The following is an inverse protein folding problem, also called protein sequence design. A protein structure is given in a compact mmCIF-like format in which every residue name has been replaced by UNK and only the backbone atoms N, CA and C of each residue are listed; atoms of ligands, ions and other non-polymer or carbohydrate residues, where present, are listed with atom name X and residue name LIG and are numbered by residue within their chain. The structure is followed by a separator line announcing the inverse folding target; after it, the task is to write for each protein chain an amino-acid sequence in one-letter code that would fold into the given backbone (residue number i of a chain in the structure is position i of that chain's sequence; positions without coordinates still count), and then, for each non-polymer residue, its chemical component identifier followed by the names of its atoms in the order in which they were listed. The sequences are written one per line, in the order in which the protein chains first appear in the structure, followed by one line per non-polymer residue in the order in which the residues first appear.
data_IF_580623594206
#
_entry.id   IF_580623594206
#
_cell.length_a   1.000
_cell.length_b   1.000
_cell.length_c   1.000
_cell.angle_alpha   90.00
_cell.angle_beta   90.00
_cell.angle_gamma   90.00
#
_symmetry.space_group_name_H-M   'P 1'
#
loop_
_entity.id
_entity.type
_entity.pdbx_description
1 polymer ?
#
# COMPACT_ATOMS: atom_id res chain seq x y z
N UNK A 1 15.29 -39.18 -19.20
CA UNK A 1 14.42 -38.97 -18.16
C UNK A 1 16.45 -38.68 -16.97
N UNK A 2 17.21 -38.37 -17.09
CA UNK A 2 18.71 -38.33 -16.70
C UNK A 2 19.06 -36.48 -16.00
N UNK A 3 18.30 -35.84 -17.22
CA UNK A 3 18.67 -34.06 -16.14
C UNK A 3 17.56 -33.71 -14.92
N UNK A 4 16.61 -34.22 -14.62
CA UNK A 4 16.00 -33.71 -13.84
C UNK A 4 16.44 -34.31 -12.38
N UNK A 5 17.13 -34.97 -12.01
CA UNK A 5 17.49 -35.35 -10.77
C UNK A 5 18.99 -34.38 -10.29
N UNK A 6 19.47 -33.97 -11.40
CA UNK A 6 20.56 -33.18 -10.87
C UNK A 6 20.32 -31.80 -10.21
N UNK A 7 18.74 -31.35 -10.53
CA UNK A 7 17.86 -29.95 -9.88
C UNK A 7 17.35 -29.78 -8.57
N UNK A 8 16.98 -31.01 -8.49
CA UNK A 8 15.83 -31.88 -7.26
C UNK A 8 16.27 -32.91 -6.53
N UNK A 9 17.03 -32.85 -5.27
CA UNK A 9 17.61 -34.78 -5.15
C UNK A 9 16.02 -35.12 -4.30
N UNK A 10 15.16 -34.32 -4.01
CA UNK A 10 14.56 -34.52 -3.19
C UNK A 10 12.98 -35.39 -4.02
N UNK A 11 13.59 -35.66 -5.25
CA UNK A 11 12.26 -35.75 -6.14
C UNK A 11 12.47 -37.57 -6.37
N UNK A 12 13.92 -37.65 -6.76
CA UNK A 12 14.16 -38.75 -6.98
C UNK A 12 14.54 -40.19 -6.15
N UNK A 13 14.57 -39.77 -4.88
CA UNK A 13 14.55 -40.88 -3.48
C UNK A 13 13.78 -42.04 -3.66
N UNK A 14 14.30 -43.56 -4.18
CA UNK A 14 13.22 -44.53 -4.26
C UNK A 14 12.90 -45.04 -3.15
N UNK A 15 12.94 -44.69 -1.70
CA UNK A 15 12.70 -45.01 -0.70
C UNK A 15 12.16 -44.28 0.54
N UNK A 16 11.21 -43.18 -0.22
CA UNK A 16 10.65 -42.02 0.09
C UNK A 16 8.89 -42.28 0.00
N UNK A 17 8.84 -43.81 -0.84
CA UNK A 17 7.27 -43.77 -0.84
C UNK A 17 7.20 -45.05 0.12
N UNK A 18 7.48 -45.52 0.94
CA UNK A 18 7.15 -47.12 1.94
C UNK A 18 6.95 -46.81 3.68
N UNK A 19 5.58 -45.42 3.51
CA UNK A 19 5.17 -45.68 4.48
C UNK A 19 3.07 -45.29 4.75
N UNK A 20 2.95 -45.63 3.81
CA UNK A 20 1.17 -45.74 3.72
C UNK A 20 1.42 -47.44 3.98
N UNK A 21 0.97 -48.29 5.31
CA UNK A 21 0.16 -49.51 5.18
C UNK A 21 -0.60 -49.82 5.86
N UNK A 22 -1.68 -50.12 6.40
CA UNK A 22 -3.06 -50.53 6.74
C UNK A 22 -2.34 -51.44 7.31
N UNK A 23 -3.44 -51.72 8.63
CA UNK A 23 -3.65 -52.81 9.54
C UNK A 23 -5.08 -52.64 10.15
N UNK A 24 -5.56 -53.97 9.67
CA UNK A 24 -6.96 -54.07 9.96
C UNK A 24 -7.62 -54.24 11.32
N UNK A 25 -8.60 -54.11 11.99
CA UNK A 25 -9.87 -54.21 12.81
C UNK A 25 -9.68 -55.71 13.11
N UNK A 26 -9.77 -55.11 14.62
CA UNK A 26 -9.85 -56.43 16.06
C UNK A 26 -10.82 -55.47 16.54
N UNK A 27 -12.10 -56.27 17.55
CA UNK A 27 -13.32 -56.05 17.69
C UNK A 27 -12.92 -54.98 19.06
N UNK A 28 -12.71 -53.81 19.72
CA UNK A 28 -13.60 -53.38 20.99
C UNK A 28 -13.46 -52.08 21.05
N UNK A 29 -13.59 -51.31 20.13
CA UNK A 29 -13.28 -50.00 20.30
C UNK A 29 -14.90 -49.33 20.13
N UNK A 30 -15.95 -49.62 20.23
CA UNK A 30 -17.32 -49.60 20.89
C UNK A 30 -17.92 -49.76 22.61
N UNK A 31 -16.88 -50.50 22.83
CA UNK A 31 -17.00 -50.63 24.73
C UNK A 31 -16.29 -49.72 25.56
N UNK A 32 -15.27 -49.40 25.06
CA UNK A 32 -14.26 -48.16 25.51
C UNK A 32 -15.12 -46.78 25.75
N UNK A 33 -16.21 -47.21 24.99
CA UNK A 33 -16.53 -45.46 24.99
C UNK A 33 -17.78 -45.34 26.28
N UNK A 34 -18.13 -45.97 27.21
CA UNK A 34 -19.34 -45.97 28.08
C UNK A 34 -18.58 -46.69 29.59
N UNK A 35 -17.42 -46.35 29.60
CA UNK A 35 -17.01 -46.61 30.83
C UNK A 35 -16.24 -45.18 31.59
N UNK A 36 -16.19 -44.16 31.87
CA UNK A 36 -15.87 -42.78 31.73
C UNK A 36 -16.87 -41.91 32.58
N UNK A 37 -18.12 -42.39 32.74
CA UNK A 37 -18.86 -41.28 32.95
C UNK A 37 -19.34 -41.82 34.71
N UNK A 38 -18.36 -41.79 35.31
CA UNK A 38 -17.54 -41.66 37.29
C UNK A 38 -16.82 -40.98 37.87
N UNK A 39 -16.54 -39.78 38.22
CA UNK A 39 -15.69 -39.81 39.32
C UNK A 39 -16.26 -37.91 39.82
N UNK A 40 -16.54 -37.71 41.06
CA UNK A 40 -16.62 -36.79 41.91
C UNK A 40 -16.34 -35.96 41.93
N UNK A 41 -16.78 -34.48 42.46
CA UNK A 41 -16.16 -33.06 42.10
C UNK A 41 -15.51 -32.68 43.02
N UNK A 42 -13.69 -32.20 42.72
CA UNK A 42 -12.78 -32.05 43.15
C UNK A 42 -12.56 -30.37 43.45
N UNK A 43 -11.73 -30.04 44.38
CA UNK A 43 -11.99 -28.90 44.48
C UNK A 43 -11.53 -27.59 43.96
N UNK A 44 -11.91 -26.79 44.03
CA UNK A 44 -11.60 -25.35 43.39
C UNK A 44 -10.42 -24.92 43.45
N UNK A 45 -9.63 -25.03 42.36
CA UNK A 45 -8.39 -24.28 42.30
C UNK A 45 -8.87 -22.41 41.79
N UNK A 46 -8.04 -21.17 42.32
CA UNK A 46 -8.33 -20.35 42.02
C UNK A 46 -7.65 -19.78 40.25
N UNK A 47 -8.48 -19.36 39.92
CA UNK A 47 -7.60 -18.59 39.06
C UNK A 47 -6.92 -17.64 38.61
N UNK A 48 -5.97 -18.22 37.85
CA UNK A 48 -4.60 -17.44 37.63
C UNK A 48 -4.78 -15.95 36.82
N UNK A 49 -4.65 -14.74 37.11
CA UNK A 49 -4.63 -13.57 36.19
C UNK A 49 -4.18 -13.69 35.42
N UNK A 50 -4.99 -13.74 33.87
CA UNK A 50 -4.84 -13.74 32.62
C UNK A 50 -3.63 -12.54 31.92
N UNK A 51 -3.17 -12.94 31.17
CA UNK A 51 -1.87 -11.97 30.88
C UNK A 51 -2.63 -10.18 30.08
N UNK A 52 -1.54 -8.84 30.48
CA UNK A 52 -2.43 -7.86 30.39
C UNK A 52 -3.02 -7.46 29.05
N UNK A 53 -3.66 -6.44 29.19
CA UNK A 53 -4.58 -6.16 27.80
C UNK A 53 -3.23 -5.80 26.59
N UNK A 54 -2.92 -6.21 25.05
CA UNK A 54 -2.59 -5.71 24.01
C UNK A 54 -2.62 -3.99 24.00
N UNK A 55 -1.81 -3.34 24.43
CA UNK A 55 -1.92 -2.28 23.68
C UNK A 55 -2.80 -1.86 22.53
N UNK A 56 -4.27 -1.19 21.76
CA UNK A 56 -4.80 -0.62 21.15
C UNK A 56 -3.93 0.56 20.42
N UNK A 57 -3.66 -0.39 18.84
CA UNK A 57 -2.84 0.62 18.09
C UNK A 57 -3.05 1.84 18.30
N UNK A 58 -2.58 2.83 17.85
CA UNK A 58 -2.68 4.14 18.59
C UNK A 58 -4.14 4.73 17.39
N UNK A 59 -4.90 5.58 17.45
CA UNK A 59 -5.56 5.86 17.06
C UNK A 59 -5.15 7.17 15.70
N UNK A 60 -5.42 7.38 14.77
CA UNK A 60 -4.19 8.56 13.93
C UNK A 60 -4.95 9.93 14.40
N UNK A 61 -3.81 10.40 14.76
CA UNK A 61 -4.11 11.87 14.97
C UNK A 61 -5.03 12.58 14.14
N UNK A 62 -6.07 12.83 14.15
CA UNK A 62 -6.61 14.11 13.19
C UNK A 62 -5.90 15.43 12.66
N UNK A 63 -5.36 15.19 11.41
CA UNK A 63 -5.01 16.43 10.47
C UNK A 63 -5.57 17.19 10.59
N UNK A 64 -5.27 18.57 12.05
CA UNK A 64 -6.27 20.12 11.90
C UNK A 64 -5.86 20.57 10.84
N UNK A 65 -6.77 20.63 9.48
CA UNK A 65 -6.65 21.69 8.48
C UNK A 65 -8.29 22.15 8.16
N UNK A 66 -8.78 23.29 8.97
CA UNK A 66 -9.73 24.20 9.04
C UNK A 66 -10.05 24.91 7.41
N UNK A 67 -10.25 24.00 6.04
CA UNK A 67 -9.89 24.85 5.22
C UNK A 67 -11.70 24.33 4.07
N UNK A 68 -12.65 25.30 4.86
CA UNK A 68 -13.84 24.88 4.43
C UNK A 68 -14.11 25.14 3.26
N UNK A 69 -13.79 26.00 2.32
CA UNK A 69 -13.91 26.48 0.96
C UNK A 69 -12.80 25.85 0.50
N UNK A 70 -13.30 25.47 -1.06
CA UNK A 70 -12.53 25.36 -2.05
C UNK A 70 -11.63 25.76 -2.56
N UNK A 71 -10.14 25.17 -2.97
CA UNK A 71 -9.58 26.32 -3.80
C UNK A 71 -9.52 25.88 -5.20
N UNK A 72 -9.36 27.37 -5.70
CA UNK A 72 -9.55 27.11 -7.31
C UNK A 72 -8.10 27.19 -8.08
N UNK A 73 -7.68 25.95 -9.06
CA UNK A 73 -6.38 25.50 -9.47
C UNK A 73 -7.04 26.18 -10.97
N UNK A 74 -6.09 26.85 -11.55
CA UNK A 74 -6.41 27.39 -13.02
C UNK A 74 -4.83 26.52 -13.74
N UNK A 75 -5.41 25.95 -14.63
CA UNK A 75 -4.24 25.70 -15.81
C UNK A 75 -5.24 25.64 -17.00
N UNK A 76 -5.99 25.33 -17.75
CA UNK A 76 -6.23 25.28 -19.09
C UNK A 76 -8.12 25.76 -18.66
N UNK A 77 -8.92 24.47 -17.65
CA UNK A 77 -10.09 24.97 -16.97
C UNK A 77 -10.11 25.23 -15.98
N UNK A 78 -11.12 26.05 -14.98
CA UNK A 78 -11.01 26.08 -13.64
C UNK A 78 -11.22 24.81 -12.98
N UNK A 79 -10.09 24.11 -12.19
CA UNK A 79 -10.52 23.48 -11.37
C UNK A 79 -10.50 23.10 -10.17
N UNK A 80 -11.83 22.51 -9.22
CA UNK A 80 -12.01 22.97 -7.72
C UNK A 80 -11.30 22.05 -6.86
N UNK A 81 -10.76 21.88 -5.91
CA UNK A 81 -10.48 21.37 -4.80
C UNK A 81 -10.72 21.64 -3.30
N UNK A 82 -11.12 20.60 -2.60
CA UNK A 82 -11.28 20.87 -0.88
C UNK A 82 -10.27 19.71 -0.57
N UNK A 83 -9.80 20.86 0.94
CA UNK A 83 -8.59 20.14 1.57
C UNK A 83 -9.70 19.33 2.72
N UNK A 84 -9.55 17.99 3.04
CA UNK A 84 -10.44 17.01 3.62
C UNK A 84 -9.54 16.31 4.07
N UNK A 85 -9.91 16.32 6.08
CA UNK A 85 -9.50 15.59 6.76
C UNK A 85 -10.28 14.84 6.89
N UNK A 86 -9.14 13.49 5.89
CA UNK A 86 -9.81 11.79 6.61
C UNK A 86 -8.91 11.14 6.60
N UNK A 87 -8.64 10.06 6.77
CA UNK A 87 -7.75 9.11 6.99
C UNK A 87 -7.63 8.02 5.92
N UNK A 88 -9.30 8.28 5.06
CA UNK A 88 -9.19 8.08 3.53
C UNK A 88 -9.04 8.25 2.31
N UNK A 89 -8.30 8.20 1.55
CA UNK A 89 -8.16 9.12 0.36
C UNK A 89 -9.10 8.22 -0.67
N UNK A 90 -10.02 8.83 -1.86
CA UNK A 90 -11.01 8.03 -2.48
C UNK A 90 -10.54 7.97 -3.76
N UNK A 91 -11.18 7.35 -4.47
CA UNK A 91 -10.88 7.53 -6.39
C UNK A 91 -10.89 9.17 -6.98
N UNK A 92 -9.49 9.35 -7.40
CA UNK A 92 -10.09 10.63 -8.04
C UNK A 92 -8.99 11.93 -6.64
N UNK A 93 -9.11 11.65 -5.40
CA UNK A 93 -8.38 11.99 -4.51
C UNK A 93 -6.93 12.06 -4.69
N UNK A 94 -6.11 13.68 -4.14
CA UNK A 94 -4.39 13.47 -4.29
C UNK A 94 -4.09 13.44 -3.25
N UNK A 95 -2.94 12.91 -2.67
CA UNK A 95 -2.28 13.16 -1.44
C UNK A 95 -1.51 13.89 -1.77
N UNK A 96 -0.89 14.98 -0.78
CA UNK A 96 0.38 15.21 -1.34
C UNK A 96 0.65 15.10 0.55
N UNK A 97 2.35 14.70 0.44
CA UNK A 97 2.71 14.32 1.60
C UNK A 97 4.36 15.22 1.16
N UNK A 98 4.41 15.99 2.31
CA UNK A 98 5.94 16.67 2.15
C UNK A 98 6.77 16.51 3.61
N UNK A 99 5.82 16.31 4.53
CA UNK A 99 6.68 15.40 6.08
C UNK A 99 5.80 14.34 6.52
N UNK A 100 6.26 13.50 7.05
CA UNK A 100 5.19 12.97 8.14
C UNK A 100 3.97 13.02 8.77
N UNK A 101 4.39 14.86 9.38
CA UNK A 101 3.12 15.46 10.00
C UNK A 101 2.32 16.87 8.88
N UNK A 102 3.52 16.92 7.51
CA UNK A 102 2.77 17.96 6.24
C UNK A 102 1.91 16.81 5.20
N UNK A 103 0.79 15.81 5.25
CA UNK A 103 0.33 15.64 4.61
C UNK A 103 -1.28 16.06 4.33
N UNK A 104 -1.67 15.96 3.37
CA UNK A 104 -3.42 16.70 3.06
C UNK A 104 -4.02 15.89 1.76
N UNK A 105 -5.19 15.01 2.47
CA UNK A 105 -5.98 14.98 0.85
C UNK A 105 -7.05 16.19 0.22
N UNK A 106 -6.47 16.02 -0.81
CA UNK A 106 -6.83 17.23 -1.94
C UNK A 106 -8.24 16.18 -3.00
N UNK A 107 -9.72 16.68 -2.42
CA UNK A 107 -10.71 16.12 -3.03
C UNK A 107 -11.04 17.13 -4.51
N UNK A 108 -11.13 16.21 -5.54
CA UNK A 108 -11.81 17.22 -6.49
C UNK A 108 -13.24 17.49 -6.57
N UNK A 109 -13.79 18.64 -6.67
CA UNK A 109 -15.11 19.15 -6.82
C UNK A 109 -15.50 19.93 -8.23
N UNK A 110 -17.00 18.89 -8.57
CA UNK A 110 -17.17 19.45 -9.69
C UNK A 110 -17.94 21.08 -9.79
N UNK A 111 -18.03 21.86 -9.15
CA UNK A 111 -18.46 23.34 -8.94
C UNK A 111 -17.98 23.90 -7.66
N UNK A 112 -17.61 25.29 -7.77
CA UNK A 112 -17.77 26.23 -6.57
C UNK A 112 -18.25 27.03 -6.77
N UNK A 113 -19.28 27.92 -6.46
CA UNK A 113 -19.57 28.97 -6.16
C UNK A 113 -18.49 30.69 -5.37
N UNK A 114 -18.30 30.08 -4.14
CA UNK A 114 -17.17 30.70 -3.95
C UNK A 114 -15.77 29.73 -3.60
N UNK A 115 -14.64 30.09 -3.66
CA UNK A 115 -13.56 29.50 -3.69
C UNK A 115 -12.17 30.24 -3.01
N UNK A 116 -11.40 30.03 -2.59
CA UNK A 116 -10.08 30.75 -2.37
C UNK A 116 -8.42 30.66 -3.11
N UNK A 117 -8.03 31.20 -3.25
CA UNK A 117 -6.45 30.89 -4.01
C UNK A 117 -5.58 29.71 -3.04
N UNK A 118 -4.99 29.26 -3.79
CA UNK A 118 -4.13 27.75 -2.92
C UNK A 118 -3.44 28.49 -2.30
N UNK A 119 -3.26 28.19 -0.56
CA UNK A 119 -2.15 28.66 -0.20
C UNK A 119 -0.60 28.25 -0.04
N UNK A 120 0.14 29.07 0.21
CA UNK A 120 2.05 28.68 0.02
C UNK A 120 2.11 26.88 0.22
N UNK A 121 1.57 26.43 1.37
CA UNK A 121 1.50 24.87 1.88
C UNK A 121 1.47 23.92 0.48
N UNK A 122 0.60 24.48 -0.37
CA UNK A 122 0.18 22.99 -1.23
C UNK A 122 1.28 23.58 -2.45
N UNK A 123 2.52 24.59 -2.98
CA UNK A 123 3.54 24.74 -3.65
C UNK A 123 4.62 23.83 -3.22
N UNK A 124 5.04 23.04 -4.18
CA UNK A 124 6.60 22.62 -3.96
C UNK A 124 7.45 22.97 -4.99
N UNK A 125 8.32 22.97 -4.02
CA UNK A 125 9.07 23.88 -5.03
C UNK A 125 10.58 22.32 -5.34
N UNK A 126 10.28 22.17 -6.82
CA UNK A 126 10.94 20.52 -6.61
C UNK A 126 10.50 20.08 -8.46
N UNK A 127 11.33 19.04 -8.81
CA UNK A 127 11.49 18.58 -9.96
C UNK A 127 10.69 17.01 -9.22
N UNK A 128 9.70 16.13 -10.67
CA UNK A 128 9.96 14.85 -10.58
C UNK A 128 10.58 14.11 -11.24
N UNK A 129 11.25 13.07 -10.44
CA UNK A 129 12.34 12.22 -10.33
C UNK A 129 11.20 11.32 -11.27
N UNK A 130 11.94 10.74 -12.42
CA UNK A 130 11.03 10.11 -13.05
C UNK A 130 12.23 8.37 -13.16
N UNK A 131 13.48 8.93 -12.78
CA UNK A 131 14.25 7.49 -12.40
C UNK A 131 13.61 6.18 -12.02
N UNK A 132 12.77 6.73 -10.68
CA UNK A 132 11.78 5.56 -9.99
C UNK A 132 10.52 4.85 -11.20
N UNK A 133 10.75 5.06 -12.44
CA UNK A 133 9.76 4.83 -13.58
C UNK A 133 10.72 3.63 -14.31
N UNK A 134 10.76 2.68 -13.90
CA UNK A 134 12.30 1.91 -14.61
C UNK A 134 11.43 1.47 -15.61
N UNK A 135 10.39 1.18 -16.08
CA UNK A 135 9.69 0.37 -16.87
C UNK A 135 8.25 1.51 -17.26
N UNK A 136 8.02 2.62 -16.87
CA UNK A 136 6.67 3.04 -16.65
C UNK A 136 6.03 2.97 -16.24
N UNK A 137 6.48 2.46 -14.93
CA UNK A 137 5.10 1.92 -13.55
C UNK A 137 6.74 1.81 -12.64
N UNK A 138 6.25 1.67 -11.54
CA UNK A 138 6.85 1.79 -10.27
C UNK A 138 6.85 0.30 -9.57
N UNK A 139 7.76 -0.46 -9.30
CA UNK A 139 8.11 -1.55 -9.32
C UNK A 139 7.99 -2.26 -7.63
N UNK A 140 7.61 -2.98 -7.13
CA UNK A 140 7.74 -3.59 -5.50
C UNK A 140 8.95 -3.28 -4.68
N UNK A 141 10.05 -3.42 -5.12
CA UNK A 141 11.47 -3.00 -4.91
C UNK A 141 11.68 -1.60 -4.47
N UNK A 142 11.24 -0.91 -5.47
CA UNK A 142 11.25 0.63 -5.29
C UNK A 142 10.63 1.81 -4.00
N UNK A 143 10.32 0.77 -3.38
CA UNK A 143 8.69 1.47 -2.36
C UNK A 143 10.03 1.23 -1.15
N UNK A 144 10.62 0.82 -0.88
CA UNK A 144 11.77 0.78 0.23
C UNK A 144 12.26 1.93 -0.28
N UNK A 145 13.21 2.52 -1.37
CA UNK A 145 13.74 3.34 -1.66
C UNK A 145 13.22 4.52 -1.44
N UNK A 146 11.93 4.49 -2.07
CA UNK A 146 11.62 5.58 -2.11
C UNK A 146 11.41 6.30 -0.54
N UNK A 147 11.17 5.60 0.19
CA UNK A 147 10.86 5.56 1.56
C UNK A 147 12.11 6.16 2.02
N UNK A 148 13.25 5.63 2.17
CA UNK A 148 14.03 6.44 2.53
C UNK A 148 14.68 7.54 1.73
N UNK A 149 14.88 7.47 0.95
CA UNK A 149 14.68 9.11 0.51
C UNK A 149 13.83 9.95 1.00
N UNK A 150 12.41 9.66 1.05
CA UNK A 150 11.52 10.63 1.66
C UNK A 150 12.35 10.52 3.30
N UNK A 151 12.47 9.74 3.63
CA UNK A 151 13.21 9.95 5.23
C UNK A 151 14.68 10.99 4.50
N UNK A 152 15.12 11.18 4.09
CA UNK A 152 16.02 12.12 3.81
C UNK A 152 15.53 13.56 4.15
N UNK A 153 13.84 13.90 3.84
CA UNK A 153 13.24 15.13 3.92
C UNK A 153 14.22 16.10 2.61
N UNK A 154 14.71 15.43 1.42
CA UNK A 154 14.92 15.86 0.64
C UNK A 154 14.04 16.04 -0.56
N UNK A 155 12.75 14.64 -0.42
CA UNK A 155 12.05 14.52 -1.24
C UNK A 155 10.43 14.60 -0.63
N UNK A 156 9.66 15.18 -1.62
CA UNK A 156 7.70 15.23 -1.16
C UNK A 156 7.49 14.31 -2.39
N UNK A 157 6.43 13.60 -1.70
CA UNK A 157 5.33 12.24 -2.59
C UNK A 157 4.13 12.98 -2.59
N UNK A 158 3.83 13.24 -4.31
CA UNK A 158 2.40 13.35 -4.29
C UNK A 158 1.60 11.88 -5.10
N UNK A 159 0.65 11.60 -4.51
CA UNK A 159 0.08 9.99 -4.85
C UNK A 159 -1.31 9.89 -4.75
N UNK A 160 -1.90 8.68 -5.30
CA UNK A 160 -3.70 8.85 -5.26
C UNK A 160 -4.02 7.83 -6.00
N UNK A 161 -5.39 7.48 -5.96
CA UNK A 161 -6.15 6.59 -6.95
C UNK A 161 -5.96 7.28 -7.99
N UNK A 162 -6.04 6.53 -9.30
CA UNK A 162 -6.24 6.85 -11.00
C UNK A 162 -6.51 5.81 -11.89
N UNK A 163 -7.48 6.04 -12.59
CA UNK A 163 -8.14 4.79 -13.14
C UNK A 163 -7.59 4.92 -14.51
N UNK A 164 -6.83 5.88 -14.46
CA UNK A 164 -6.20 6.46 -16.24
C UNK A 164 -4.28 5.98 -15.87
N UNK A 165 -4.05 5.38 -14.82
CA UNK A 165 -2.84 4.97 -14.29
C UNK A 165 -2.79 4.14 -15.27
N UNK A 166 -2.57 3.40 -16.30
CA UNK A 166 -2.97 2.13 -16.92
C UNK A 166 -1.36 2.27 -17.45
N UNK A 167 -0.78 0.55 -16.96
CA UNK A 167 0.12 0.36 -17.77
C UNK A 167 0.14 -0.52 -18.90
N UNK A 168 0.73 -0.15 -20.32
CA UNK A 168 0.69 -0.84 -21.46
C UNK A 168 1.62 -1.75 -21.29
N UNK A 169 1.56 -3.08 -21.46
CA UNK A 169 2.39 -4.30 -21.81
C UNK A 169 3.59 -3.76 -23.14
N UNK A 170 4.82 -4.59 -22.58
CA UNK A 170 5.98 -3.79 -23.49
C UNK A 170 6.59 -4.92 -24.23
N UNK A 171 6.77 -4.26 -26.00
CA UNK A 171 6.85 -4.66 -27.34
C UNK A 171 8.35 -5.68 -27.03
N UNK A 172 9.05 -5.36 -26.17
CA UNK A 172 10.00 -6.36 -25.87
C UNK A 172 9.89 -7.50 -25.18
N UNK A 173 10.27 -8.79 -25.23
CA UNK A 173 9.72 -9.94 -24.50
C UNK A 173 10.36 -10.30 -23.22
N UNK A 174 11.38 -9.57 -23.00
CA UNK A 174 12.48 -9.72 -21.32
C UNK A 174 11.68 -8.34 -20.66
N UNK A 175 11.11 -7.42 -21.72
CA UNK A 175 10.18 -6.77 -20.14
C UNK A 175 8.61 -7.14 -20.30
N UNK A 176 8.26 -7.93 -21.30
CA UNK A 176 6.88 -8.28 -20.51
C UNK A 176 7.28 -9.42 -19.44
N UNK A 177 8.70 -10.01 -19.39
CA UNK A 177 8.07 -11.00 -18.28
C UNK A 177 8.02 -10.10 -16.40
N UNK A 178 8.80 -9.23 -16.64
CA UNK A 178 8.56 -8.14 -15.92
C UNK A 178 6.86 -7.65 -15.64
N UNK A 179 6.59 -7.00 -16.75
CA UNK A 179 5.28 -6.24 -16.75
C UNK A 179 4.12 -7.50 -16.54
N UNK A 180 4.46 -8.89 -16.91
CA UNK A 180 3.35 -9.88 -16.56
C UNK A 180 3.30 -9.64 -14.89
N UNK A 181 4.75 -10.01 -14.33
CA UNK A 181 4.81 -10.02 -12.73
C UNK A 181 4.33 -8.87 -12.16
N UNK A 182 4.33 -7.55 -12.13
CA UNK A 182 4.10 -6.55 -11.56
C UNK A 182 3.45 -5.43 -12.34
N UNK A 183 3.83 -5.62 -13.53
CA UNK A 183 2.91 -4.81 -14.54
C UNK A 183 0.96 -4.80 -14.76
N UNK A 184 0.93 -6.09 -14.64
CA UNK A 184 -0.29 -7.02 -14.49
C UNK A 184 -1.21 -6.24 -13.32
N UNK A 185 -0.78 -6.36 -12.02
CA UNK A 185 -1.02 -5.93 -10.44
C UNK A 185 -1.65 -4.24 -10.43
N UNK A 186 -0.57 -3.94 -11.34
CA UNK A 186 -0.88 -2.48 -11.12
C UNK A 186 -1.91 -1.86 -11.75
N UNK A 187 -2.49 -2.75 -12.91
CA UNK A 187 -3.58 -2.24 -13.64
C UNK A 187 -5.22 -2.60 -12.97
N UNK A 188 -5.16 -3.48 -11.92
CA UNK A 188 -5.85 -4.38 -11.17
C UNK A 188 -6.30 -3.58 -10.20
N UNK A 189 -5.45 -2.32 -9.53
CA UNK A 189 -6.28 -1.05 -8.70
C UNK A 189 -4.91 0.09 -8.97
N UNK A 190 -5.64 0.74 -10.01
CA UNK A 190 -4.20 1.50 -10.40
C UNK A 190 -4.50 3.15 -9.47
N UNK A 191 -3.12 3.03 -9.14
CA UNK A 191 -2.81 4.48 -8.27
C UNK A 191 -1.79 4.80 -9.55
N UNK A 192 -1.61 6.63 -9.02
CA UNK A 192 -0.05 7.17 -9.45
C UNK A 192 0.71 7.53 -8.61
N UNK A 193 1.46 7.41 -8.86
CA UNK A 193 2.75 8.20 -7.64
C UNK A 193 3.96 9.22 -8.25
N UNK A 194 3.61 10.02 -7.94
CA UNK A 194 4.97 10.85 -8.47
C UNK A 194 6.03 11.56 -7.24
N UNK A 195 7.56 11.21 -7.22
CA UNK A 195 8.26 11.20 -5.89
C UNK A 195 9.34 12.83 -6.68
N UNK A 196 8.92 13.83 -5.68
CA UNK A 196 9.56 15.17 -6.17
C UNK A 196 10.63 15.50 -5.14
N UNK A 197 12.16 15.82 -6.02
CA UNK A 197 13.02 16.28 -5.47
C UNK A 197 12.65 17.81 -4.77
N UNK A 198 13.02 17.63 -4.03
CA UNK A 198 12.77 19.38 -3.20
C UNK A 198 14.53 19.92 -3.53
N UNK A 199 14.05 21.23 -4.22
CA UNK A 199 15.51 21.92 -4.33
C UNK A 199 15.21 23.06 -4.57
N UNK A 200 15.97 24.01 -3.98
CA UNK A 200 15.68 25.83 -4.22
C UNK A 200 15.86 26.62 -5.52
N UNK A 201 16.19 25.66 -6.51
CA UNK A 201 16.53 26.51 -7.70
C UNK A 201 15.17 26.36 -8.54
N UNK A 202 14.31 25.54 -8.22
CA UNK A 202 12.90 24.92 -8.70
C UNK A 202 12.11 26.46 -8.86
N UNK A 203 11.31 26.88 -9.60
CA UNK A 203 9.87 27.30 -10.08
C UNK A 203 8.87 26.63 -8.58
N UNK A 204 8.69 27.36 -7.84
CA UNK A 204 7.23 26.71 -6.98
C UNK A 204 6.11 26.54 -7.85
N UNK A 205 5.62 25.42 -7.98
CA UNK A 205 4.43 24.89 -9.07
C UNK A 205 3.42 24.25 -7.58
N UNK A 206 2.34 24.35 -8.16
CA UNK A 206 1.12 23.30 -7.47
C UNK A 206 1.03 21.94 -7.32
N UNK A 207 1.18 21.46 -5.85
CA UNK A 207 1.58 20.13 -6.03
C UNK A 207 0.79 18.84 -7.11
N UNK A 208 -0.43 19.03 -6.92
CA UNK A 208 -1.35 18.59 -8.01
C UNK A 208 -0.84 18.67 -9.59
N UNK A 209 -0.12 19.50 -9.42
CA UNK A 209 0.90 19.54 -10.95
C UNK A 209 1.46 18.53 -11.17
N UNK A 210 2.12 17.82 -10.15
CA UNK A 210 2.95 16.62 -10.52
C UNK A 210 2.47 15.61 -10.12
N UNK A 211 1.14 15.28 -9.97
CA UNK A 211 0.62 14.25 -9.91
C UNK A 211 0.58 13.55 -11.37
N UNK A 212 0.16 14.30 -12.27
CA UNK A 212 -0.13 14.02 -13.56
C UNK A 212 1.22 13.41 -14.17
N UNK A 213 2.36 13.59 -13.78
CA UNK A 213 3.77 13.50 -14.14
C UNK A 213 4.40 12.70 -13.43
N UNK A 214 3.83 11.74 -12.04
CA UNK A 214 3.84 10.69 -11.63
C UNK A 214 3.59 9.62 -12.24
N UNK A 215 3.86 8.18 -11.65
CA UNK A 215 3.83 7.46 -12.50
C UNK A 215 3.13 6.46 -11.99
N UNK A 216 2.27 5.19 -12.82
CA UNK A 216 1.78 4.07 -12.36
C UNK A 216 2.28 3.24 -11.42
N UNK A 217 1.47 2.96 -9.84
CA UNK A 217 2.24 1.98 -9.04
C UNK A 217 0.74 1.15 -8.44
N UNK A 218 0.84 -0.34 -8.08
CA UNK A 218 0.06 -0.71 -7.65
C UNK A 218 -0.66 -0.24 -5.76
N UNK A 219 -2.03 0.30 -6.16
CA UNK A 219 -2.65 0.98 -4.64
C UNK A 219 -2.24 -0.03 -3.32
N UNK A 220 -1.84 -1.04 -3.23
CA UNK A 220 -0.89 -1.68 -2.25
C UNK A 220 0.31 -1.30 -1.79
N UNK A 221 1.19 -1.85 -3.18
CA UNK A 221 2.66 -0.47 -2.55
C UNK A 221 2.77 0.88 -2.43
N UNK A 222 1.67 1.51 -3.23
CA UNK A 222 1.15 3.23 -2.66
C UNK A 222 0.92 3.28 -0.81
N UNK A 223 -0.07 2.15 -0.43
CA UNK A 223 -0.29 2.19 0.81
C UNK A 223 0.88 2.25 1.78
N UNK A 224 1.81 1.09 1.29
CA UNK A 224 2.80 0.30 2.44
C UNK A 224 3.91 1.55 2.02
N UNK A 225 4.19 2.29 1.13
CA UNK A 225 4.76 3.61 1.13
C UNK A 225 4.42 4.46 2.19
N UNK A 226 3.24 4.79 2.05
CA UNK A 226 2.65 5.97 3.13
C UNK A 226 2.50 5.25 4.63
N UNK A 227 2.62 3.96 4.99
CA UNK A 227 2.95 3.59 6.15
C UNK A 227 4.24 3.45 6.58
N UNK A 228 5.53 3.14 5.30
CA UNK A 228 6.99 2.99 5.62
C UNK A 228 7.95 4.94 6.10
N UNK A 229 6.65 5.59 5.30
CA UNK A 229 7.17 6.80 5.84
C UNK A 229 5.96 7.94 6.86
N UNK A 230 5.27 7.08 7.80
CA UNK A 230 4.56 7.30 8.80
C UNK A 230 3.32 8.10 8.47
N UNK A 231 2.72 8.09 7.25
CA UNK A 231 1.56 9.01 7.21
C UNK A 231 0.21 7.82 7.19
N UNK A 232 -0.69 8.41 8.04
CA UNK A 232 -1.56 7.35 8.40
C UNK A 232 -2.74 7.71 7.13
N UNK A 233 -2.63 8.21 6.31
CA UNK A 233 -3.68 8.47 5.12
C UNK A 233 -3.88 6.73 4.46
N UNK A 234 -4.82 5.98 4.07
CA UNK A 234 -5.26 4.78 3.03
C UNK A 234 -5.61 5.53 1.79
N UNK A 235 -5.02 4.61 1.06
CA UNK A 235 -5.62 5.12 -0.71
C UNK A 235 -6.74 3.69 -0.26
N UNK A 236 -7.89 4.22 -1.06
CA UNK A 236 -9.22 3.22 -1.55
C UNK A 236 -9.32 3.65 -2.75
N UNK A 237 -8.65 2.76 -3.74
CA UNK A 237 -8.42 2.42 -4.64
C UNK A 237 -9.07 0.72 -5.40
#
# INVERSE_FOLDING_TARGET
MTEICTKRPDLCDPQGLAREEPRAAGPGAAEAARELLGHPPGPELPAAPGPPPVPAPPLPTPLHFQWEAPIRVRRIFNTYWRLVNTPFAQLGDVVVVKSPQEAYVLRREKKAERWLEPPGSLYIQGRVEKQYCIYGFILRGSVELIAQLFRSGMYAIVLGCDRRAVVKPPRSFELQQIWRHEGYIVNASPARLAVVRLGGGAKPRIALSFFNKGCPIYSLWANQLLQLIGVSIQLVC
#
